data_IF_179714066093
#
_entry.id   IF_179714066093
#
_cell.length_a   1.000
_cell.length_b   1.000
_cell.length_c   1.000
_cell.angle_alpha   90.00
_cell.angle_beta   90.00
_cell.angle_gamma   90.00
#
_symmetry.space_group_name_H-M   'P 1'
#
loop_
_entity.id
_entity.type
_entity.pdbx_description
1 polymer ?
#
# COMPACT_ATOMS: atom_id res chain seq x y z
N UNK A 1 -56.15 -10.06 15.23
CA UNK A 1 -54.87 -8.68 15.02
C UNK A 1 -55.24 -7.70 16.14
N UNK A 2 -56.42 -7.33 16.32
CA UNK A 2 -56.54 -6.38 17.41
C UNK A 2 -56.84 -6.39 18.79
N UNK A 3 -56.55 -8.03 19.30
CA UNK A 3 -56.44 -8.12 20.38
C UNK A 3 -54.63 -8.22 20.84
N UNK A 4 -54.07 -8.52 19.83
CA UNK A 4 -52.68 -9.10 20.10
C UNK A 4 -52.06 -7.71 19.32
N UNK A 5 -52.09 -6.88 18.87
CA UNK A 5 -51.83 -5.76 18.54
C UNK A 5 -52.64 -4.54 18.52
N UNK A 6 -52.73 -3.68 19.86
CA UNK A 6 -53.58 -2.48 19.75
C UNK A 6 -52.67 -1.64 18.72
N UNK A 7 -53.58 -0.52 18.58
CA UNK A 7 -53.57 0.48 17.51
C UNK A 7 -52.62 0.09 15.78
N UNK A 8 -53.02 -1.38 15.60
CA UNK A 8 -52.80 -1.87 14.53
C UNK A 8 -53.39 -1.00 13.03
N UNK A 9 -54.40 -0.78 13.40
CA UNK A 9 -55.15 0.21 12.57
C UNK A 9 -54.85 2.35 12.51
N UNK A 10 -53.88 1.66 13.24
CA UNK A 10 -53.48 3.96 13.37
C UNK A 10 -52.04 3.92 12.33
N UNK A 11 -51.80 2.69 12.00
CA UNK A 11 -50.01 2.80 10.71
C UNK A 11 -49.92 1.06 11.01
N UNK A 12 -48.57 1.11 10.17
CA UNK A 12 -48.17 -0.19 10.17
C UNK A 12 -47.46 -0.85 11.30
N UNK A 13 -47.89 -1.46 11.34
CA UNK A 13 -46.89 -2.21 13.12
C UNK A 13 -46.47 -3.78 12.37
N UNK A 14 -45.23 -3.92 13.09
CA UNK A 14 -44.70 -5.35 13.04
C UNK A 14 -45.01 -6.28 14.09
N UNK A 15 -46.01 -7.12 13.05
CA UNK A 15 -46.46 -8.37 13.69
C UNK A 15 -45.22 -9.62 13.43
N UNK A 16 -45.73 -10.54 14.70
CA UNK A 16 -45.41 -12.02 14.74
C UNK A 16 -46.24 -12.38 14.45
N UNK A 17 -45.96 -13.34 13.24
CA UNK A 17 -47.19 -14.45 12.55
C UNK A 17 -47.21 -15.67 13.59
N UNK A 18 -46.08 -16.22 14.55
CA UNK A 18 -46.48 -17.33 15.55
C UNK A 18 -47.17 -16.56 16.77
N UNK A 19 -47.24 -15.23 17.05
CA UNK A 19 -47.82 -14.84 17.80
C UNK A 19 -49.36 -14.84 17.51
N UNK A 20 -49.99 -14.22 16.19
CA UNK A 20 -51.43 -14.08 16.00
C UNK A 20 -51.80 -15.81 15.68
N UNK A 21 -50.93 -17.08 15.69
CA UNK A 21 -51.26 -18.26 15.21
C UNK A 21 -51.66 -18.51 16.47
N UNK A 22 -51.05 -18.46 17.77
CA UNK A 22 -51.36 -18.78 18.91
C UNK A 22 -52.96 -18.24 19.29
N UNK A 23 -52.90 -16.94 18.94
CA UNK A 23 -54.27 -16.71 19.41
C UNK A 23 -55.20 -16.70 18.74
N UNK A 24 -55.02 -17.44 16.86
CA UNK A 24 -56.12 -17.98 16.45
C UNK A 24 -56.16 -19.44 16.22
N UNK A 25 -55.24 -20.13 17.06
CA UNK A 25 -54.96 -21.18 16.93
C UNK A 25 -55.02 -21.99 15.83
N UNK A 26 -54.45 -21.44 14.71
CA UNK A 26 -53.71 -21.86 13.76
C UNK A 26 -52.50 -21.67 13.20
N UNK A 27 -52.17 -22.90 12.24
CA UNK A 27 -50.70 -23.16 12.39
C UNK A 27 -49.75 -21.52 11.40
N UNK A 28 -48.90 -21.28 11.23
CA UNK A 28 -48.34 -19.64 11.15
C UNK A 28 -47.93 -19.85 9.97
N UNK A 29 -48.08 -21.02 9.11
CA UNK A 29 -48.10 -20.94 7.67
C UNK A 29 -49.66 -20.59 7.13
N UNK A 30 -50.94 -21.51 7.94
CA UNK A 30 -52.55 -20.71 7.40
C UNK A 30 -52.44 -19.57 7.67
N UNK A 31 -51.56 -18.91 8.92
CA UNK A 31 -51.96 -17.71 8.93
C UNK A 31 -51.39 -16.96 8.05
N UNK A 32 -50.08 -16.91 7.52
CA UNK A 32 -49.96 -16.28 6.46
C UNK A 32 -50.56 -16.22 5.28
N UNK A 33 -50.87 -17.36 4.64
CA UNK A 33 -52.01 -17.69 3.69
C UNK A 33 -53.41 -16.85 3.80
N UNK A 34 -53.90 -16.74 5.07
CA UNK A 34 -54.66 -15.86 5.17
C UNK A 34 -54.49 -14.47 5.00
N UNK A 35 -53.55 -13.56 5.78
CA UNK A 35 -52.62 -12.81 5.34
C UNK A 35 -52.61 -12.02 3.70
N UNK A 36 -52.53 -13.18 3.33
CA UNK A 36 -51.83 -12.71 1.61
C UNK A 36 -53.38 -12.72 1.25
N UNK A 37 -54.65 -13.77 1.18
CA UNK A 37 -56.07 -13.76 0.85
C UNK A 37 -56.08 -12.31 1.37
N UNK A 38 -56.42 -11.73 2.11
CA UNK A 38 -56.96 -10.31 3.04
C UNK A 38 -56.33 -9.31 2.35
N UNK A 39 -55.11 -9.65 2.56
CA UNK A 39 -54.27 -8.00 1.55
C UNK A 39 -54.65 -8.29 -0.32
N UNK A 40 -54.81 -9.41 -1.02
CA UNK A 40 -55.41 -9.66 -2.46
C UNK A 40 -56.74 -9.47 -2.58
N UNK A 41 -57.77 -9.25 -1.29
CA UNK A 41 -58.76 -8.66 -1.22
C UNK A 41 -58.78 -7.23 -0.72
N UNK A 42 -57.82 -7.04 -0.76
CA UNK A 42 -57.61 -5.44 -0.34
C UNK A 42 -58.21 -5.00 0.95
N UNK A 43 -58.63 -5.85 2.10
CA UNK A 43 -58.50 -5.78 3.29
C UNK A 43 -57.88 -5.21 4.14
N UNK A 44 -56.59 -5.66 3.75
CA UNK A 44 -55.23 -5.01 4.55
C UNK A 44 -54.06 -4.62 4.00
N UNK A 45 -52.71 -4.35 4.58
CA UNK A 45 -51.56 -4.16 3.52
C UNK A 45 -50.87 -4.99 4.39
N UNK A 46 -50.19 -6.66 3.85
CA UNK A 46 -49.30 -7.26 4.86
C UNK A 46 -47.83 -7.60 3.63
N UNK A 47 -46.83 -6.65 4.50
CA UNK A 47 -45.33 -7.21 4.09
C UNK A 47 -45.06 -8.48 4.94
N UNK A 48 -44.74 -9.59 4.04
CA UNK A 48 -44.20 -11.06 5.15
C UNK A 48 -42.73 -10.90 5.21
N UNK A 49 -42.51 -11.52 5.96
CA UNK A 49 -41.08 -11.60 6.66
C UNK A 49 -40.16 -12.16 5.37
N UNK A 50 -39.24 -11.27 5.04
CA UNK A 50 -38.21 -11.80 4.66
C UNK A 50 -36.76 -12.70 4.83
N UNK A 51 -36.72 -14.18 4.48
CA UNK A 51 -36.22 -15.09 5.21
C UNK A 51 -34.20 -14.65 4.50
N UNK A 52 -34.24 -13.94 3.56
CA UNK A 52 -33.30 -13.44 3.40
C UNK A 52 -32.67 -12.43 3.61
N UNK A 53 -30.89 -12.07 3.73
CA UNK A 53 -30.25 -11.01 3.95
C UNK A 53 -30.58 -9.84 3.70
N UNK A 54 -30.94 -8.63 4.21
CA UNK A 54 -31.32 -7.17 3.65
C UNK A 54 -29.95 -6.72 3.91
N UNK A 55 -29.91 -5.46 2.89
CA UNK A 55 -29.08 -4.39 3.11
C UNK A 55 -29.78 -3.43 3.16
N UNK A 56 -30.22 -2.53 4.45
CA UNK A 56 -30.57 -1.61 4.62
C UNK A 56 -29.81 -0.40 4.63
N UNK A 57 -29.61 0.27 3.85
CA UNK A 57 -28.91 1.48 3.75
C UNK A 57 -29.84 2.94 4.88
N UNK A 58 -28.82 3.00 5.82
CA UNK A 58 -29.19 3.93 7.10
C UNK A 58 -29.21 5.63 6.38
N UNK A 59 -28.60 5.75 5.19
CA UNK A 59 -28.47 7.33 5.15
C UNK A 59 -29.11 7.14 3.23
N UNK A 60 -29.53 8.56 3.18
CA UNK A 60 -29.76 8.29 1.58
C UNK A 60 -28.64 8.38 0.68
N UNK A 61 -28.55 8.06 -0.68
CA UNK A 61 -27.36 8.37 -1.54
C UNK A 61 -27.12 9.55 -1.72
N UNK A 62 -26.13 10.48 -1.37
CA UNK A 62 -25.91 11.74 -1.66
C UNK A 62 -25.41 11.68 -3.36
N UNK A 63 -26.45 12.91 -3.80
CA UNK A 63 -26.01 12.92 -5.37
C UNK A 63 -24.22 13.48 -5.43
N UNK A 64 -24.09 12.95 -6.83
CA UNK A 64 -22.59 13.47 -7.04
C UNK A 64 -22.73 15.07 -7.04
N UNK A 65 -23.49 15.97 -7.31
CA UNK A 65 -23.22 17.15 -7.82
C UNK A 65 -23.23 17.82 -6.03
N UNK A 66 -23.58 17.23 -4.68
CA UNK A 66 -23.39 17.64 -3.68
C UNK A 66 -21.99 16.98 -2.60
N UNK A 67 -21.68 16.27 -3.81
CA UNK A 67 -20.52 15.90 -3.34
C UNK A 67 -19.05 16.36 -3.46
N UNK A 68 -19.06 17.20 -1.84
CA UNK A 68 -17.49 17.57 -2.01
C UNK A 68 -16.35 17.41 -1.16
N UNK A 69 -15.43 17.08 -2.23
CA UNK A 69 -14.20 16.46 -1.77
C UNK A 69 -13.16 17.62 -1.19
N UNK A 70 -12.58 17.76 -0.44
CA UNK A 70 -11.70 19.22 0.21
C UNK A 70 -9.95 18.42 -1.02
N UNK A 71 -10.23 19.11 -1.98
CA UNK A 71 -9.10 18.83 -2.28
C UNK A 71 -7.88 19.18 -2.28
N UNK A 72 -8.24 20.35 -1.06
CA UNK A 72 -6.71 21.07 -0.25
C UNK A 72 -6.22 19.57 0.81
N UNK A 73 -6.87 19.31 1.32
CA UNK A 73 -6.41 17.91 2.52
C UNK A 73 -6.80 16.91 1.50
N UNK A 74 -7.35 16.47 0.64
CA UNK A 74 -6.87 15.33 -0.65
C UNK A 74 -5.24 15.57 -0.87
N UNK A 75 -4.43 16.82 -1.28
CA UNK A 75 -3.72 17.49 -2.33
C UNK A 75 -2.56 17.07 -1.11
N UNK A 76 -2.49 17.49 0.29
CA UNK A 76 -1.89 17.31 1.59
C UNK A 76 -1.64 16.20 1.99
N UNK A 77 -2.55 14.88 1.97
CA UNK A 77 -2.47 13.78 2.33
C UNK A 77 -1.64 12.76 1.48
N UNK A 78 -1.96 13.27 0.14
CA UNK A 78 -1.57 12.16 -1.17
C UNK A 78 0.13 12.87 -1.65
N UNK A 79 0.71 14.03 -1.25
CA UNK A 79 2.06 14.59 -0.85
C UNK A 79 2.29 13.66 0.44
N UNK A 80 1.89 13.71 1.50
CA UNK A 80 2.60 12.93 2.61
C UNK A 80 2.61 11.37 2.38
N UNK A 81 1.98 10.64 1.85
CA UNK A 81 1.84 9.94 1.17
C UNK A 81 3.10 9.25 0.29
N UNK A 82 3.52 10.19 -0.66
CA UNK A 82 4.67 9.83 -1.24
C UNK A 82 5.87 10.39 -0.71
N UNK A 83 6.02 11.18 -0.05
CA UNK A 83 7.07 11.81 0.47
C UNK A 83 7.64 10.14 2.23
N UNK A 84 6.41 9.59 2.45
CA UNK A 84 6.66 8.47 3.21
C UNK A 84 7.48 7.35 2.24
N UNK A 85 6.78 7.35 1.27
CA UNK A 85 7.43 6.10 0.07
C UNK A 85 8.57 6.44 0.07
N UNK A 86 8.97 7.79 -0.35
CA UNK A 86 10.19 7.96 -0.69
C UNK A 86 11.58 7.99 0.52
N UNK A 87 10.96 8.07 1.99
CA UNK A 87 11.90 7.80 2.89
C UNK A 87 11.78 6.31 2.75
N UNK A 88 11.12 5.65 2.69
CA UNK A 88 11.43 4.16 2.81
C UNK A 88 12.26 3.60 1.29
N UNK A 89 12.00 3.91 0.22
CA UNK A 89 12.97 4.10 -0.69
C UNK A 89 14.47 3.87 -0.23
N UNK A 90 14.76 5.27 0.24
CA UNK A 90 16.20 5.87 0.69
C UNK A 90 16.39 4.80 2.08
N UNK A 91 15.23 4.91 2.65
CA UNK A 91 16.01 3.54 3.84
C UNK A 91 16.53 2.37 3.19
N UNK A 92 15.95 1.64 2.18
CA UNK A 92 16.20 0.79 1.27
C UNK A 92 17.55 0.72 0.54
N UNK A 93 17.51 1.57 -0.07
CA UNK A 93 19.03 1.75 -1.06
C UNK A 93 20.32 2.21 -0.36
N UNK A 94 19.87 3.37 0.44
CA UNK A 94 20.93 4.22 0.80
C UNK A 94 21.95 3.01 2.23
N UNK A 95 22.93 3.49 1.41
CA UNK A 95 24.35 2.22 1.72
C UNK A 95 24.99 2.83 3.44
N UNK A 96 23.79 2.85 3.99
CA UNK A 96 24.06 3.52 5.64
C UNK A 96 23.64 2.96 6.58
N UNK A 97 24.11 2.61 7.43
CA UNK A 97 23.87 1.30 8.60
C UNK A 97 22.01 1.51 8.69
N UNK A 98 21.20 0.73 9.01
CA UNK A 98 20.09 0.83 9.02
C UNK A 98 19.56 1.30 10.57
N UNK A 99 20.37 0.70 11.09
CA UNK A 99 20.11 1.22 12.86
C UNK A 99 20.15 2.52 12.64
N UNK A 100 21.13 3.14 12.40
CA UNK A 100 21.93 4.59 12.03
C UNK A 100 20.47 5.50 11.46
N UNK A 101 20.18 4.98 10.61
CA UNK A 101 19.05 5.59 9.32
C UNK A 101 17.77 5.63 10.64
N UNK A 102 16.98 4.37 11.09
CA UNK A 102 16.10 4.57 11.91
C UNK A 102 16.22 5.65 12.87
N UNK A 103 17.42 5.25 13.51
CA UNK A 103 17.19 6.28 14.67
C UNK A 103 17.65 7.90 14.27
N UNK A 104 18.23 8.08 13.58
CA UNK A 104 18.20 9.22 12.48
C UNK A 104 16.51 9.67 12.26
N UNK A 105 15.20 9.31 11.95
CA UNK A 105 14.09 9.35 11.57
C UNK A 105 13.74 9.28 13.56
N UNK A 106 13.90 9.01 14.21
CA UNK A 106 13.36 9.26 15.32
C UNK A 106 13.77 10.76 16.45
N UNK A 107 15.02 11.30 15.91
CA UNK A 107 16.12 12.35 16.48
C UNK A 107 16.94 11.90 16.80
N UNK A 108 17.42 10.79 16.82
CA UNK A 108 19.03 10.30 17.28
C UNK A 108 20.03 10.52 16.02
N UNK A 109 20.51 11.07 16.11
CA UNK A 109 21.73 11.47 15.36
C UNK A 109 22.98 10.91 15.53
N UNK A 110 23.63 10.95 17.00
CA UNK A 110 24.80 10.29 17.11
C UNK A 110 24.51 8.89 17.64
N UNK A 111 24.95 8.20 16.66
CA UNK A 111 25.08 6.52 16.87
C UNK A 111 25.66 5.97 16.28
N UNK A 112 26.64 5.20 16.72
CA UNK A 112 27.72 4.68 16.32
C UNK A 112 26.77 3.36 14.64
N UNK A 113 28.02 2.49 14.62
CA UNK A 113 27.12 1.61 13.62
C UNK A 113 26.80 0.25 14.25
N UNK A 114 25.42 -0.55 13.72
CA UNK A 114 25.21 -1.61 14.71
C UNK A 114 26.03 -2.71 14.59
N UNK A 115 26.73 -2.86 13.75
CA UNK A 115 27.84 -4.35 13.23
C UNK A 115 26.35 -5.58 12.51
N UNK A 116 25.48 -5.33 13.00
CA UNK A 116 24.55 -6.43 12.62
C UNK A 116 23.46 -6.48 11.44
N UNK A 117 23.23 -5.23 10.82
CA UNK A 117 22.72 -4.90 9.94
C UNK A 117 23.14 -5.34 8.19
N UNK A 118 22.49 -5.79 7.34
CA UNK A 118 23.13 -6.14 6.03
C UNK A 118 24.14 -4.88 5.49
N UNK A 119 23.97 -3.47 5.51
CA UNK A 119 24.53 -2.63 5.59
C UNK A 119 26.23 -3.16 6.24
N UNK A 120 26.46 -3.86 7.57
CA UNK A 120 27.56 -3.54 8.00
C UNK A 120 27.83 -4.72 8.10
N UNK A 121 27.60 -5.70 7.75
CA UNK A 121 27.57 -6.79 8.16
C UNK A 121 28.49 -7.46 6.75
N UNK A 122 28.53 -6.39 5.86
CA UNK A 122 29.17 -6.61 4.17
C UNK A 122 28.28 -7.87 3.44
N UNK A 123 27.39 -7.81 3.86
CA UNK A 123 26.38 -8.80 2.82
C UNK A 123 26.54 -8.38 1.56
N UNK A 124 26.83 -7.43 1.22
CA UNK A 124 26.73 -6.39 0.16
C UNK A 124 28.44 -5.57 0.37
N UNK A 125 29.35 -6.31 0.11
CA UNK A 125 30.89 -5.69 0.54
C UNK A 125 31.39 -5.59 -0.87
N UNK A 126 31.31 -4.39 -1.21
CA UNK A 126 33.16 -3.94 -2.06
C UNK A 126 34.16 -4.32 -1.22
N UNK A 127 35.13 -4.84 -1.17
CA UNK A 127 36.33 -5.16 -0.08
C UNK A 127 36.50 -3.79 0.02
N UNK A 128 36.37 -2.64 -0.17
CA UNK A 128 36.35 -1.20 0.13
C UNK A 128 36.17 -0.71 1.38
N UNK A 129 36.79 0.50 1.96
CA UNK A 129 36.14 0.86 3.38
C UNK A 129 35.45 1.88 2.26
N UNK A 130 33.88 2.10 3.44
CA UNK A 130 32.43 2.52 2.47
C UNK A 130 33.26 4.49 2.13
N UNK A 131 34.34 5.14 2.40
CA UNK A 131 34.40 6.54 1.82
C UNK A 131 35.29 6.10 0.89
N UNK A 132 36.16 5.52 0.70
CA UNK A 132 36.84 5.39 -0.52
C UNK A 132 35.85 4.51 -1.31
N UNK A 133 34.79 3.47 -1.30
CA UNK A 133 34.22 3.27 -2.11
C UNK A 133 33.42 4.25 -2.42
N UNK A 134 32.38 5.11 -1.95
CA UNK A 134 31.99 6.34 -2.26
C UNK A 134 32.28 7.51 -3.08
N UNK A 135 33.87 8.16 -3.13
CA UNK A 135 34.46 8.53 -3.67
C UNK A 135 34.76 7.79 -5.34
N UNK A 136 35.07 6.36 -4.97
CA UNK A 136 35.63 5.96 -6.49
C UNK A 136 33.96 5.60 -7.23
N UNK A 137 32.85 5.54 -6.34
CA UNK A 137 31.88 5.42 -7.03
C UNK A 137 31.44 6.82 -7.93
N UNK A 138 31.66 8.30 -7.49
CA UNK A 138 30.93 8.93 -7.87
C UNK A 138 31.90 9.48 -8.94
N UNK A 139 33.27 9.14 -8.97
CA UNK A 139 34.55 9.26 -10.38
C UNK A 139 34.23 8.59 -11.44
N UNK A 140 33.34 7.22 -11.27
CA UNK A 140 33.25 6.38 -12.03
C UNK A 140 32.41 6.46 -12.71
N UNK A 141 31.13 6.99 -12.02
CA UNK A 141 29.76 7.87 -12.40
C UNK A 141 30.36 9.19 -13.38
N UNK A 142 31.36 9.80 -13.35
CA UNK A 142 31.40 11.16 -13.59
C UNK A 142 32.11 10.78 -15.63
N UNK A 143 33.07 10.01 -14.91
CA UNK A 143 33.99 9.27 -16.32
C UNK A 143 32.59 8.47 -17.31
N UNK A 144 31.61 7.69 -17.08
CA UNK A 144 30.56 7.08 -17.60
C UNK A 144 29.55 7.69 -18.17
N UNK A 145 29.65 9.27 -17.41
CA UNK A 145 28.57 10.09 -17.69
C UNK A 145 28.12 10.73 -19.58
N UNK A 146 29.09 10.56 -20.14
CA UNK A 146 28.79 10.84 -21.56
C UNK A 146 28.83 9.99 -22.49
N UNK A 147 29.96 8.75 -22.10
CA UNK A 147 30.13 7.73 -23.15
C UNK A 147 30.28 6.88 -22.44
N UNK A 148 29.92 5.22 -22.77
CA UNK A 148 29.87 3.94 -22.53
C UNK A 148 31.54 3.52 -23.12
N UNK A 149 32.18 3.05 -21.68
CA UNK A 149 33.86 3.02 -22.39
C UNK A 149 33.70 1.24 -21.74
N UNK A 150 35.22 0.75 -22.25
CA UNK A 150 35.22 -0.98 -21.83
C UNK A 150 36.18 -0.42 -20.41
N UNK A 151 36.39 -1.44 -19.81
CA UNK A 151 36.84 -1.55 -18.23
C UNK A 151 38.66 -0.99 -18.34
N UNK A 152 39.23 -1.25 -19.21
CA UNK A 152 40.62 -0.63 -19.68
C UNK A 152 40.82 0.59 -19.59
N UNK A 153 39.29 1.10 -20.40
CA UNK A 153 40.07 2.83 -20.73
C UNK A 153 38.83 3.51 -19.16
N UNK A 154 38.34 2.95 -18.59
CA UNK A 154 37.85 3.73 -17.17
C UNK A 154 39.12 3.67 -16.44
N UNK A 155 39.86 2.48 -16.08
CA UNK A 155 41.01 1.91 -15.30
C UNK A 155 42.39 3.40 -15.72
N UNK A 156 42.28 4.04 -17.18
CA UNK A 156 43.23 4.51 -17.72
C UNK A 156 42.87 6.01 -17.25
N UNK A 157 41.89 6.45 -16.82
CA UNK A 157 41.31 7.38 -16.02
C UNK A 157 41.55 7.68 -14.99
N UNK A 158 42.01 6.70 -14.01
CA UNK A 158 42.69 7.11 -13.03
C UNK A 158 44.25 6.50 -13.04
N UNK A 159 44.67 6.82 -11.94
CA UNK A 159 46.78 6.95 -11.55
C UNK A 159 46.12 5.49 -10.87
N UNK A 160 47.57 4.43 -11.68
CA UNK A 160 47.80 3.05 -11.75
C UNK A 160 47.35 2.95 -9.87
N UNK A 161 47.84 3.31 -9.45
CA UNK A 161 47.98 3.25 -7.66
C UNK A 161 46.78 2.84 -7.42
N UNK A 162 45.64 3.02 -8.36
CA UNK A 162 44.37 3.41 -7.79
C UNK A 162 43.54 1.88 -8.63
N UNK A 163 43.85 1.65 -9.46
CA UNK A 163 43.53 0.62 -10.74
C UNK A 163 43.10 -0.67 -9.48
N UNK A 164 43.68 -1.54 -8.62
CA UNK A 164 42.61 -2.44 -7.90
C UNK A 164 41.39 -2.05 -7.31
N UNK A 165 41.38 -0.32 -6.43
CA UNK A 165 40.49 0.27 -5.85
C UNK A 165 39.30 0.27 -6.95
N UNK A 166 39.84 0.64 -7.97
CA UNK A 166 38.60 1.14 -8.69
C UNK A 166 38.00 -0.35 -9.57
N UNK A 167 39.24 -1.45 -10.10
CA UNK A 167 38.42 -2.73 -10.40
C UNK A 167 37.34 -3.28 -9.19
N UNK A 168 37.62 -3.31 -8.04
CA UNK A 168 36.69 -3.51 -6.94
C UNK A 168 35.45 -3.07 -7.09
N UNK A 169 35.77 -1.73 -7.08
CA UNK A 169 34.14 -0.82 -7.07
C UNK A 169 33.65 -1.19 -8.51
N UNK A 170 34.07 -1.53 -9.75
CA UNK A 170 33.18 -2.05 -11.08
C UNK A 170 32.77 -2.95 -10.69
N UNK A 171 33.48 -4.15 -10.53
CA UNK A 171 32.60 -5.13 -10.18
C UNK A 171 31.71 -5.42 -9.30
N UNK A 172 31.73 -4.61 -8.03
CA UNK A 172 31.02 -4.35 -7.15
C UNK A 172 29.19 -3.88 -7.57
N UNK A 173 30.01 -2.63 -8.66
CA UNK A 173 28.41 -1.88 -8.93
C UNK A 173 28.01 -3.12 -10.13
N UNK A 174 28.94 -3.61 -10.72
CA UNK A 174 28.24 -4.67 -12.01
C UNK A 174 27.22 -5.45 -11.02
N UNK A 175 27.54 -6.14 -10.19
CA UNK A 175 26.72 -7.25 -9.17
C UNK A 175 25.52 -7.05 -8.20
N UNK A 176 25.60 -5.26 -8.18
CA UNK A 176 24.10 -4.76 -7.61
C UNK A 176 23.40 -4.09 -8.86
N UNK A 177 24.07 -4.46 -10.05
CA UNK A 177 23.75 -3.62 -11.37
C UNK A 177 22.87 -2.15 -11.26
N UNK A 178 23.74 -1.37 -10.83
CA UNK A 178 24.39 -0.33 -11.20
C UNK A 178 24.80 0.18 -12.34
N UNK A 179 25.50 -0.81 -12.79
CA UNK A 179 26.83 -0.73 -14.21
C UNK A 179 26.01 -1.77 -14.98
N UNK A 180 26.24 -1.76 -16.21
CA UNK A 180 25.90 -3.17 -16.82
C UNK A 180 26.78 -3.62 -17.87
N UNK A 181 27.34 -4.24 -18.66
CA UNK A 181 28.81 -4.46 -19.35
C UNK A 181 27.50 -5.33 -20.74
N UNK A 182 27.49 -4.45 -21.50
CA UNK A 182 26.77 -4.72 -23.34
C UNK A 182 27.39 -6.40 -23.74
N UNK A 183 26.81 -6.25 -25.43
CA UNK A 183 27.63 -7.10 -25.76
C UNK A 183 28.91 -6.80 -26.18
N UNK A 184 29.51 -5.60 -26.57
CA UNK A 184 30.68 -4.90 -27.21
C UNK A 184 31.57 -5.00 -26.22
N UNK A 185 31.60 -5.23 -24.67
CA UNK A 185 31.98 -5.46 -23.56
C UNK A 185 32.05 -4.05 -23.05
N UNK A 186 31.41 -2.98 -23.39
CA UNK A 186 31.39 -1.57 -23.22
C UNK A 186 30.27 -1.44 -21.98
N UNK A 187 30.84 -0.83 -20.52
CA UNK A 187 30.58 -0.98 -19.21
C UNK A 187 29.22 0.32 -19.32
N UNK A 188 28.10 0.62 -18.93
CA UNK A 188 27.17 1.46 -18.76
C UNK A 188 26.54 2.00 -17.61
N UNK A 189 26.05 3.09 -17.05
CA UNK A 189 25.40 3.67 -16.09
C UNK A 189 23.77 3.18 -16.45
N UNK A 190 22.59 2.43 -15.74
CA UNK A 190 21.99 2.14 -15.20
C UNK A 190 21.25 3.22 -15.02
N UNK A 191 20.11 3.76 -15.88
CA UNK A 191 19.28 4.87 -16.55
C UNK A 191 19.79 6.11 -17.45
N UNK A 192 20.61 5.00 -18.55
CA UNK A 192 21.25 6.09 -19.67
C UNK A 192 20.01 6.01 -20.83
N UNK A 193 18.74 5.44 -20.71
CA UNK A 193 17.89 4.68 -21.97
C UNK A 193 16.68 6.11 -21.68
#
# INVERSE_FOLDING_TARGET
>A
LLRAYPGIHNGFAGISESTVAQYAKLAPAQVRQVLEAAQKEEILVYEPRKDKPQLVFLRERVASESLSIDQAMFRFRKQRAEERVEHAIAYAETRRCRSRQLLAYFGETESEACGICDVCTGRNKSELPAEVFESMERKIREVLRDEALRFEEILSAFAQKRHETVAKAIAYMLDEGTLFQDADEKIHLKGSD
#
